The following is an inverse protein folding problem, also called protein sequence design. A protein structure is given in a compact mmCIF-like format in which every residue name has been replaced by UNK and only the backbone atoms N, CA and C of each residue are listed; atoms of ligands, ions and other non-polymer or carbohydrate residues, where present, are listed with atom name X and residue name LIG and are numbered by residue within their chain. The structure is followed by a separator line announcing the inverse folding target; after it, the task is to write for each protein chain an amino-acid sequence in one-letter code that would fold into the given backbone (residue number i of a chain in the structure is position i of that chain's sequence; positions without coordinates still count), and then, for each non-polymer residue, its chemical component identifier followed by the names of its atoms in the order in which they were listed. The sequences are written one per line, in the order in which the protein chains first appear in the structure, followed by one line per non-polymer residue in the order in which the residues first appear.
data_IF_755837550264
#
_entry.id   IF_755837550264
#
_cell.length_a   1.000
_cell.length_b   1.000
_cell.length_c   1.000
_cell.angle_alpha   90.00
_cell.angle_beta   90.00
_cell.angle_gamma   90.00
#
_symmetry.space_group_name_H-M   'P 1'
#
loop_
_entity.id
_entity.type
_entity.pdbx_description
1 polymer ?
#
# COMPACT_ATOMS: atom_id res chain seq x y z
N UNK A 1 1.59 12.75 13.90
CA UNK A 1 1.38 11.53 14.65
C UNK A 1 2.28 11.41 15.55
N UNK A 2 2.51 11.05 16.88
CA UNK A 2 3.24 10.05 17.84
C UNK A 2 3.34 8.80 17.78
N UNK A 3 4.83 8.07 17.58
CA UNK A 3 4.89 6.73 17.30
C UNK A 3 5.56 6.45 18.62
N UNK A 4 5.24 5.26 19.19
CA UNK A 4 5.80 4.44 20.30
C UNK A 4 7.03 3.70 19.73
N UNK A 5 8.31 3.65 20.17
CA UNK A 5 9.32 2.63 19.76
C UNK A 5 9.71 1.46 20.50
N UNK A 6 9.21 1.93 21.69
CA UNK A 6 9.42 0.72 22.36
C UNK A 6 9.39 -0.73 21.96
N UNK A 7 8.41 -1.46 20.81
CA UNK A 7 8.22 -2.50 20.27
C UNK A 7 9.66 -2.83 19.17
N UNK A 8 10.41 -1.87 19.17
CA UNK A 8 11.20 -2.20 18.30
C UNK A 8 12.44 -2.85 18.86
N UNK A 9 12.67 -2.41 20.09
CA UNK A 9 14.03 -2.79 21.05
C UNK A 9 14.16 -4.27 21.06
N UNK A 10 15.76 -4.68 21.15
CA UNK A 10 15.84 -5.86 20.71
C UNK A 10 15.79 -6.81 19.39
N UNK A 11 15.20 -5.97 18.40
CA UNK A 11 14.74 -6.44 17.05
C UNK A 11 16.48 -6.01 15.86
N UNK A 12 16.42 -7.26 15.23
CA UNK A 12 17.47 -6.81 14.67
C UNK A 12 17.09 -5.10 13.68
N UNK A 13 18.13 -4.42 12.82
CA UNK A 13 18.24 -3.61 12.31
C UNK A 13 17.68 -3.79 10.89
N UNK A 14 17.03 -2.80 10.27
CA UNK A 14 16.18 -4.19 8.69
C UNK A 14 14.66 -4.18 9.02
N UNK A 15 14.58 -4.48 10.07
CA UNK A 15 13.17 -4.68 10.46
C UNK A 15 11.88 -3.66 10.15
N UNK A 16 11.17 -4.44 9.42
CA UNK A 16 9.75 -3.16 9.02
C UNK A 16 9.04 -3.61 10.26
N UNK A 17 8.31 -2.50 10.59
CA UNK A 17 6.71 -2.14 11.59
C UNK A 17 5.89 -1.71 10.58
N UNK A 18 4.59 -2.28 10.86
CA UNK A 18 3.37 -1.51 10.82
C UNK A 18 3.02 -0.63 12.04
N UNK A 19 2.50 1.24 11.68
CA UNK A 19 1.91 1.45 12.71
C UNK A 19 0.59 1.08 12.97
N UNK A 20 0.36 0.45 14.25
CA UNK A 20 -1.72 0.51 14.59
C UNK A 20 -1.59 1.40 15.79
N UNK A 21 -2.02 2.77 15.16
CA UNK A 21 -2.39 3.74 16.56
C UNK A 21 -1.57 4.53 16.72
N UNK A 22 -0.85 4.11 18.11
CA UNK A 22 0.47 4.65 18.94
C UNK A 22 1.49 3.77 19.09
N UNK A 23 1.38 2.56 18.80
CA UNK A 23 2.62 1.40 18.73
C UNK A 23 2.55 0.93 17.39
N UNK A 24 3.72 0.09 17.17
CA UNK A 24 4.40 -0.69 15.72
C UNK A 24 4.23 -1.64 16.16
N UNK A 25 4.43 -2.87 15.54
CA UNK A 25 4.37 -3.98 15.26
C UNK A 25 5.18 -4.36 14.47
N UNK A 26 5.82 -5.37 14.64
CA UNK A 26 7.07 -5.85 13.48
C UNK A 26 6.25 -6.87 12.63
N UNK A 27 6.84 -6.63 11.12
CA UNK A 27 6.01 -7.39 10.17
C UNK A 27 6.51 -8.49 9.49
N UNK A 28 5.89 -9.37 9.54
CA UNK A 28 6.93 -10.42 8.66
C UNK A 28 7.37 -9.96 7.22
N UNK A 29 8.44 -10.37 6.54
CA UNK A 29 9.18 -10.15 5.45
C UNK A 29 8.04 -10.62 4.14
N UNK A 30 6.97 -11.91 3.96
CA UNK A 30 6.22 -11.88 3.40
C UNK A 30 4.36 -10.99 3.28
N UNK A 31 4.56 -10.60 4.78
CA UNK A 31 3.56 -9.28 4.59
C UNK A 31 4.25 -7.86 3.93
N UNK A 32 5.92 -7.40 3.79
CA UNK A 32 5.83 -6.28 3.59
C UNK A 32 6.27 -6.39 2.15
N UNK A 33 6.29 -7.63 1.14
CA UNK A 33 6.75 -8.16 -0.74
C UNK A 33 5.29 -7.85 -1.17
N UNK A 34 5.70 -6.71 -2.04
CA UNK A 34 4.58 -6.65 -2.74
C UNK A 34 3.88 -7.86 -3.60
N UNK A 35 3.44 -8.85 -2.11
CA UNK A 35 2.40 -9.83 -2.92
C UNK A 35 1.12 -9.46 -3.74
N UNK A 36 0.82 -10.24 -4.95
CA UNK A 36 0.21 -9.98 -5.36
C UNK A 36 -1.43 -10.45 -4.64
N UNK A 37 -2.12 -9.54 -4.35
CA UNK A 37 -3.56 -9.64 -3.88
C UNK A 37 -4.25 -10.20 -5.12
N UNK A 38 -4.20 -11.39 -5.23
CA UNK A 38 -5.34 -12.25 -5.49
C UNK A 38 -6.74 -11.39 -5.00
N UNK A 39 -7.52 -10.65 -5.83
CA UNK A 39 -8.52 -10.31 -5.06
C UNK A 39 -9.60 -11.81 -4.38
N UNK A 40 -9.86 -11.72 -3.40
CA UNK A 40 -10.68 -12.80 -2.22
C UNK A 40 -11.31 -13.58 -3.49
N UNK A 41 -11.52 -15.02 -3.17
CA UNK A 41 -11.88 -15.72 -4.76
C UNK A 41 -13.29 -16.12 -4.79
N UNK A 42 -14.23 -15.27 -3.98
CA UNK A 42 -15.99 -14.42 -4.19
C UNK A 42 -16.26 -14.05 -5.40
N UNK A 43 -15.30 -13.52 -6.57
CA UNK A 43 -15.84 -13.27 -7.58
C UNK A 43 -15.62 -14.38 -8.49
N UNK A 44 -16.97 -15.48 -8.33
CA UNK A 44 -17.48 -16.62 -9.52
C UNK A 44 -17.98 -16.42 -10.34
N UNK A 45 -17.52 -16.33 -11.62
CA UNK A 45 -17.66 -16.10 -12.97
C UNK A 45 -17.00 -16.58 -14.45
N UNK A 46 -17.28 -18.91 -14.43
CA UNK A 46 -17.35 -19.24 -15.14
C UNK A 46 -16.20 -19.18 -16.14
N UNK A 47 -16.47 -20.82 -15.89
CA UNK A 47 -15.22 -22.09 -17.32
C UNK A 47 -14.66 -20.87 -18.66
N UNK A 48 -13.21 -21.43 -18.19
CA UNK A 48 -12.86 -20.51 -19.98
C UNK A 48 -10.79 -19.28 -19.00
N UNK A 49 -9.90 -20.19 -19.09
CA UNK A 49 -8.80 -19.87 -19.23
C UNK A 49 -8.64 -17.84 -19.71
N UNK A 50 -9.10 -17.09 -19.50
CA UNK A 50 -8.57 -15.69 -19.55
C UNK A 50 -7.60 -15.07 -18.89
N UNK A 51 -6.36 -14.47 -19.06
CA UNK A 51 -5.54 -14.07 -17.98
C UNK A 51 -6.46 -12.64 -17.49
N UNK A 52 -6.29 -12.66 -15.99
CA UNK A 52 -6.22 -11.53 -15.06
C UNK A 52 -6.20 -10.44 -15.66
N UNK A 53 -6.97 -9.80 -16.55
CA UNK A 53 -6.39 -8.31 -16.97
C UNK A 53 -6.94 -7.95 -18.31
N UNK A 54 -7.47 -6.52 -18.55
CA UNK A 54 -7.28 -6.30 -19.79
C UNK A 54 -6.25 -6.34 -21.04
N UNK A 55 -6.22 -6.08 -21.74
CA UNK A 55 -5.20 -6.32 -23.01
C UNK A 55 -4.58 -4.95 -23.11
N UNK A 56 -5.74 -3.46 -22.82
CA UNK A 56 -5.30 -2.44 -23.38
C UNK A 56 -6.22 -1.42 -22.39
N UNK A 57 -5.78 -0.42 -22.79
CA UNK A 57 -7.02 0.72 -21.84
C UNK A 57 -7.80 1.24 -22.76
N UNK A 58 -8.05 0.62 -24.36
CA UNK A 58 -9.41 1.52 -25.35
C UNK A 58 -10.32 1.56 -24.71
N UNK A 59 -10.84 0.96 -23.47
CA UNK A 59 -12.40 1.08 -23.02
C UNK A 59 -12.18 1.72 -22.14
N UNK A 60 -11.23 2.38 -21.32
CA UNK A 60 -11.18 2.88 -19.75
C UNK A 60 -11.17 4.47 -20.46
N UNK A 61 -12.29 4.54 -19.73
CA UNK A 61 -12.86 6.24 -19.59
C UNK A 61 -12.29 6.69 -18.43
N UNK A 62 -12.37 8.31 -18.55
CA UNK A 62 -11.38 8.83 -17.00
C UNK A 62 -12.78 9.59 -17.07
N UNK A 63 -13.67 9.11 -15.96
CA UNK A 63 -14.54 9.62 -14.75
C UNK A 63 -14.50 9.70 -13.62
N UNK A 64 -14.89 10.69 -12.72
CA UNK A 64 -14.90 10.94 -11.52
C UNK A 64 -15.69 9.81 -10.65
N UNK A 65 -16.66 9.68 -11.59
CA UNK A 65 -17.72 8.10 -10.96
C UNK A 65 -16.99 6.54 -10.92
N UNK A 66 -15.58 6.68 -11.50
CA UNK A 66 -14.52 5.24 -11.32
C UNK A 66 -14.09 4.70 -9.89
N UNK A 67 -14.78 5.78 -8.73
CA UNK A 67 -14.06 5.32 -7.68
C UNK A 67 -15.94 5.63 -7.00
N UNK A 68 -16.16 5.11 -5.96
CA UNK A 68 -17.80 4.79 -5.65
C UNK A 68 -17.46 5.00 -4.42
N UNK A 69 -16.06 4.85 -3.62
CA UNK A 69 -15.99 5.03 -2.16
C UNK A 69 -15.35 7.31 -2.08
N UNK A 70 -15.46 7.85 -1.20
CA UNK A 70 -15.17 9.24 -1.41
C UNK A 70 -14.53 9.49 0.02
N UNK A 71 -13.78 10.50 -0.40
CA UNK A 71 -12.54 11.06 1.01
C UNK A 71 -13.47 11.00 2.21
N UNK A 72 -14.49 10.78 2.71
CA UNK A 72 -14.88 11.10 3.81
C UNK A 72 -15.49 9.46 4.37
N UNK A 73 -15.82 8.56 3.12
CA UNK A 73 -15.69 7.30 3.68
C UNK A 73 -14.28 6.65 4.43
N UNK A 74 -13.10 7.06 3.53
CA UNK A 74 -11.74 6.30 3.70
C UNK A 74 -11.80 6.67 5.22
N UNK A 75 -12.02 8.18 5.58
CA UNK A 75 -11.59 8.39 6.19
C UNK A 75 -12.05 7.75 7.99
N UNK A 76 -13.20 7.22 7.33
CA UNK A 76 -14.64 6.48 8.26
C UNK A 76 -13.87 4.98 8.51
N UNK A 77 -13.28 4.73 7.61
CA UNK A 77 -12.71 3.21 7.66
C UNK A 77 -11.52 3.49 8.27
N UNK A 78 -10.83 4.27 8.20
CA UNK A 78 -9.57 4.67 9.00
C UNK A 78 -9.75 4.72 10.53
N UNK A 79 -11.31 5.55 10.96
CA UNK A 79 -11.48 5.77 12.05
C UNK A 79 -12.28 4.31 13.16
N UNK A 80 -12.66 3.87 12.08
CA UNK A 80 -13.42 2.67 12.91
C UNK A 80 -12.24 1.60 12.93
N UNK A 81 -10.90 1.56 12.86
CA UNK A 81 -9.88 0.48 12.81
C UNK A 81 -9.98 -0.68 11.91
N UNK A 82 -10.65 -0.40 10.64
CA UNK A 82 -10.28 -1.04 9.59
C UNK A 82 -8.75 -1.29 8.82
N UNK A 83 -8.00 -2.44 9.00
CA UNK A 83 -6.78 -2.82 8.49
C UNK A 83 -6.45 -2.05 6.82
N UNK A 84 -5.28 -2.08 7.24
CA UNK A 84 -4.69 -1.03 5.81
C UNK A 84 -5.11 -1.87 4.44
N UNK A 85 -5.56 -3.24 5.05
CA UNK A 85 -5.54 -4.10 3.59
C UNK A 85 -6.70 -3.91 3.15
N UNK A 86 -7.58 -4.18 4.27
CA UNK A 86 -9.42 -4.25 4.43
C UNK A 86 -9.83 -2.91 3.58
N UNK A 87 -8.76 -1.50 3.39
CA UNK A 87 -8.97 -0.67 3.03
C UNK A 87 -8.54 -0.87 1.31
N UNK A 88 -7.42 -1.73 1.25
CA UNK A 88 -7.27 -1.68 0.01
C UNK A 88 -8.24 -2.53 -0.96
N UNK A 89 -8.53 -3.61 -0.17
CA UNK A 89 -9.32 -4.48 -0.98
C UNK A 89 -10.85 -3.46 -0.98
N UNK A 90 -11.14 -2.55 -0.08
CA UNK A 90 -12.45 -2.09 -0.68
C UNK A 90 -12.57 -0.90 -1.50
N UNK A 91 -11.14 -0.13 -1.70
CA UNK A 91 -10.65 0.35 -2.91
C UNK A 91 -10.63 0.32 -4.18
N UNK A 92 -10.15 -1.70 -4.31
CA UNK A 92 -10.21 -2.46 -5.43
C UNK A 92 -11.88 -2.37 -5.68
N UNK A 93 -12.63 -2.91 -4.99
CA UNK A 93 -13.85 -3.43 -4.92
C UNK A 93 -15.22 -2.31 -5.92
N UNK A 94 -14.21 -1.32 -5.12
CA UNK A 94 -15.33 0.18 -5.45
C UNK A 94 -14.53 1.06 -6.94
N UNK A 95 -13.59 0.04 -7.66
CA UNK A 95 -12.79 0.72 -8.49
C UNK A 95 -13.81 -0.21 -9.48
N UNK A 96 -14.64 0.64 -10.86
CA UNK A 96 -15.34 0.34 -12.19
C UNK A 96 -14.23 -0.41 -13.06
N UNK A 97 -13.01 0.27 -13.33
CA UNK A 97 -11.94 -0.16 -14.55
C UNK A 97 -10.83 -0.99 -14.17
N UNK A 98 -11.16 -1.45 -12.46
CA UNK A 98 -9.68 -2.23 -11.90
C UNK A 98 -9.91 -3.53 -12.71
N UNK A 99 -10.73 -4.15 -13.07
CA UNK A 99 -10.54 -5.41 -14.05
C UNK A 99 -10.10 -5.33 -15.63
N UNK A 100 -10.77 -4.30 -16.29
CA UNK A 100 -10.10 -3.21 -17.25
C UNK A 100 -8.89 -3.48 -17.39
N UNK A 101 -8.39 -3.02 -16.49
CA UNK A 101 -6.87 -2.75 -16.45
C UNK A 101 -6.22 -3.94 -16.44
N UNK A 102 -4.27 -3.62 -17.74
CA UNK A 102 -3.81 -4.69 -17.70
C UNK A 102 -3.51 -4.87 -16.37
N UNK A 103 -2.32 -6.19 -16.22
CA UNK A 103 -2.24 -6.94 -15.28
C UNK A 103 -1.01 -5.99 -14.67
N UNK A 104 0.08 -5.49 -15.38
CA UNK A 104 0.71 -4.38 -15.03
C UNK A 104 0.01 -3.07 -14.43
N UNK A 105 -0.95 -2.53 -14.67
CA UNK A 105 -1.84 -1.63 -14.43
C UNK A 105 -2.67 -1.75 -13.44
N UNK A 106 -2.72 -2.92 -13.09
CA UNK A 106 -3.34 -3.21 -11.64
C UNK A 106 -2.75 -3.31 -10.39
N UNK A 107 -1.41 -3.95 -10.41
CA UNK A 107 -0.31 -4.12 -10.01
C UNK A 107 0.08 -2.71 -9.17
N UNK A 108 0.73 -2.09 -10.41
CA UNK A 108 1.08 -0.43 -10.14
C UNK A 108 -0.36 0.28 -9.36
N UNK A 109 -1.40 0.13 -9.41
CA UNK A 109 -2.58 0.65 -8.68
C UNK A 109 -2.43 0.14 -7.36
N UNK A 110 -2.25 -1.32 -7.53
CA UNK A 110 -2.31 -1.89 -5.68
C UNK A 110 -1.26 -1.45 -4.65
N UNK A 111 0.22 -1.60 -5.65
CA UNK A 111 1.49 -0.34 -5.29
C UNK A 111 1.48 0.35 -4.92
N UNK A 112 0.28 1.32 -5.35
CA UNK A 112 0.04 2.93 -4.88
C UNK A 112 -0.82 3.08 -3.79
N UNK A 113 -1.38 2.00 -3.40
CA UNK A 113 -3.00 2.04 -2.77
C UNK A 113 -1.89 1.39 -1.39
N UNK A 114 -1.45 0.15 -1.69
CA UNK A 114 -0.40 -0.06 -0.45
C UNK A 114 0.20 1.12 0.30
N UNK A 115 1.51 1.38 -0.64
CA UNK A 115 2.43 2.61 -0.28
C UNK A 115 1.67 3.77 0.63
N UNK A 116 0.47 3.80 0.41
CA UNK A 116 -0.31 5.16 0.96
C UNK A 116 -1.21 4.80 2.23
N UNK A 117 -1.80 3.36 2.62
CA UNK A 117 -2.34 3.01 3.47
C UNK A 117 -1.61 1.78 4.90
N UNK A 118 -0.40 1.24 3.99
CA UNK A 118 -0.19 0.50 5.10
C UNK A 118 1.19 1.26 6.07
N UNK A 119 1.36 2.25 6.01
CA UNK A 119 2.47 2.88 7.26
C UNK A 119 3.36 2.20 7.51
N UNK A 120 4.30 1.56 6.63
CA UNK A 120 4.86 0.81 6.69
C UNK A 120 6.30 1.74 6.74
N UNK A 121 7.23 1.48 7.91
CA UNK A 121 9.20 1.82 8.44
C UNK A 121 9.78 0.93 8.38
N UNK A 122 10.84 0.87 8.27
CA UNK A 122 12.01 0.22 8.70
C UNK A 122 13.13 0.87 9.43
N UNK A 123 13.43 0.13 10.52
CA UNK A 123 14.24 0.81 11.80
C UNK A 123 16.27 0.50 10.83
N UNK A 124 16.58 1.77 10.55
CA UNK A 124 18.09 1.21 9.21
C UNK A 124 19.32 1.66 10.68
N UNK A 125 20.12 0.70 10.57
CA UNK A 125 21.67 1.54 11.65
C UNK A 125 22.07 2.79 10.65
N UNK A 126 22.61 3.40 11.26
CA UNK A 126 22.99 4.92 10.73
C UNK A 126 24.71 4.41 10.15
N UNK A 127 24.12 5.06 8.79
CA UNK A 127 25.84 4.82 8.27
C UNK A 127 26.02 6.34 6.56
N UNK A 128 26.95 6.44 6.50
CA UNK A 128 27.25 7.22 6.13
C UNK A 128 26.58 7.45 4.59
N UNK A 129 26.28 6.03 4.01
CA UNK A 129 25.26 6.19 2.47
C UNK A 129 23.94 7.04 2.94
N UNK A 130 23.20 6.08 4.03
CA UNK A 130 21.93 6.55 4.49
C UNK A 130 21.77 8.12 5.44
N UNK A 131 22.98 8.49 5.61
CA UNK A 131 22.75 9.62 6.23
C UNK A 131 22.91 10.97 4.72
N UNK A 132 23.99 10.54 4.10
CA UNK A 132 24.04 11.44 2.86
C UNK A 132 22.83 11.33 1.75
N UNK A 133 22.27 9.97 1.38
CA UNK A 133 20.77 10.31 1.05
C UNK A 133 20.02 10.97 1.58
N UNK A 134 19.65 10.88 3.02
CA UNK A 134 18.52 11.60 4.13
C UNK A 134 19.08 13.38 3.83
N UNK A 135 20.19 13.31 4.64
CA UNK A 135 20.43 14.96 4.26
C UNK A 135 19.96 15.73 2.58
N UNK A 136 20.53 15.05 1.61
CA UNK A 136 20.20 15.25 0.26
C UNK A 136 18.79 15.61 0.08
N UNK A 137 17.73 14.62 0.68
CA UNK A 137 16.79 14.55 0.41
C UNK A 137 15.94 15.97 1.32
N UNK A 138 15.95 16.16 2.14
CA UNK A 138 15.54 16.43 3.47
C UNK A 138 16.05 18.18 3.22
N UNK A 139 17.65 18.09 3.70
CA UNK A 139 18.33 19.17 3.99
C UNK A 139 19.44 19.59 2.76
N UNK A 140 19.26 19.70 1.64
CA UNK A 140 20.04 20.32 0.32
C UNK A 140 20.97 21.27 1.10
N UNK A 141 20.79 22.41 1.69
CA UNK A 141 21.46 23.22 2.12
C UNK A 141 22.52 23.54 2.91
N UNK A 142 22.42 22.04 3.40
CA UNK A 142 23.90 21.54 4.66
C UNK A 142 24.75 20.74 3.91
N UNK A 143 24.28 20.17 3.06
CA UNK A 143 25.51 19.21 1.66
C UNK A 143 26.58 19.71 1.30
N UNK A 144 26.56 21.27 1.19
CA UNK A 144 27.30 22.26 -0.03
C UNK A 144 28.20 22.82 1.04
#
# INVERSE_FOLDING_TARGET
MKVCLKNAIGLPYGTVFAVKGTEIEPISFEETVDQPIQPSSDVSLTDGAVPLGGKDNRDIMDCTLNQKLDFEDIKMLQSSGSTAEDIVNELVKGNANFVKKTKFSQEKYLKKKRRRYFGLFSIERPCSRILCELYSKLRRDKCL
#
